data_IF_109943578775
#
_entry.id   IF_109943578775
#
_cell.length_a   1.000
_cell.length_b   1.000
_cell.length_c   1.000
_cell.angle_alpha   90.00
_cell.angle_beta   90.00
_cell.angle_gamma   90.00
#
_symmetry.space_group_name_H-M   'P 1'
#
loop_
_entity.id
_entity.type
_entity.pdbx_description
1 polymer ?
#
# COMPACT_ATOMS: atom_id res chain seq x y z
N UNK A 1 -2.88 -13.75 -15.30
CA UNK A 1 -3.74 -12.58 -14.89
C UNK A 1 -2.94 -11.96 -13.79
N UNK A 2 -3.00 -10.43 -13.85
CA UNK A 2 -2.05 -9.83 -12.89
C UNK A 2 -3.10 -9.91 -11.65
N UNK A 3 -1.98 -10.57 -10.24
CA UNK A 3 -2.82 -10.55 -9.32
C UNK A 3 -3.07 -9.03 -8.50
N UNK A 4 -4.03 -8.69 -7.92
CA UNK A 4 -4.48 -7.62 -7.44
C UNK A 4 -4.83 -7.55 -6.27
N UNK A 5 -4.62 -6.60 -5.50
CA UNK A 5 -4.49 -6.20 -3.71
C UNK A 5 -5.04 -5.43 -3.68
N UNK A 6 -5.59 -4.85 -3.50
CA UNK A 6 -6.57 -3.88 -2.48
C UNK A 6 -6.47 -3.30 -1.33
N UNK A 7 -5.21 -2.50 -0.62
CA UNK A 7 -4.79 -2.36 0.84
C UNK A 7 -6.14 -1.28 1.40
N UNK A 8 -6.41 -0.27 0.53
CA UNK A 8 -7.36 0.32 1.34
C UNK A 8 -8.39 0.95 0.12
N UNK A 9 -9.24 1.11 0.18
CA UNK A 9 -10.43 1.68 -0.82
C UNK A 9 -11.37 2.77 0.11
N UNK A 10 -10.96 4.19 0.41
CA UNK A 10 -11.88 5.19 0.86
C UNK A 10 -13.49 5.19 -0.27
N UNK A 11 -12.86 5.80 -1.40
CA UNK A 11 -13.18 6.44 -2.39
C UNK A 11 -12.80 5.48 -4.02
N UNK A 12 -13.22 6.02 -4.56
CA UNK A 12 -12.55 6.28 -5.90
C UNK A 12 -11.13 7.30 -6.30
N UNK A 13 -11.17 8.26 -5.48
CA UNK A 13 -10.18 8.84 -5.90
C UNK A 13 -9.10 8.70 -4.54
N UNK A 14 -9.29 8.24 -3.68
CA UNK A 14 -8.32 7.89 -2.81
C UNK A 14 -8.20 6.33 -2.59
N UNK A 15 -7.27 5.74 -2.91
CA UNK A 15 -7.41 3.93 -2.79
C UNK A 15 -5.65 3.62 -2.98
N UNK A 16 -5.28 2.42 -2.16
CA UNK A 16 -4.33 1.92 -2.30
C UNK A 16 -4.31 0.82 -2.72
N UNK A 17 -3.50 -0.12 -3.99
CA UNK A 17 -3.42 -1.46 -4.35
C UNK A 17 -2.29 -2.02 -4.87
N UNK A 18 -1.93 -3.05 -4.51
CA UNK A 18 -0.71 -3.79 -5.21
C UNK A 18 -0.69 -4.71 -6.07
N UNK A 19 -0.20 -4.42 -7.41
CA UNK A 19 -0.66 -5.62 -8.66
C UNK A 19 0.73 -6.19 -8.36
N UNK A 20 0.69 -7.42 -8.74
CA UNK A 20 1.77 -8.52 -8.35
C UNK A 20 2.07 -9.20 -10.24
N UNK A 21 3.22 -8.66 -10.46
CA UNK A 21 3.63 -8.65 -11.81
C UNK A 21 4.94 -9.62 -12.18
N UNK A 22 4.46 -10.93 -11.55
CA UNK A 22 5.66 -11.70 -11.96
C UNK A 22 6.74 -11.81 -10.17
N UNK A 23 7.77 -11.30 -10.70
CA UNK A 23 8.83 -10.74 -9.65
C UNK A 23 8.68 -9.66 -9.62
N UNK A 24 8.04 -8.78 -9.71
CA UNK A 24 7.65 -7.36 -9.33
C UNK A 24 6.45 -7.18 -8.54
N UNK A 25 6.14 -6.09 -7.87
CA UNK A 25 5.10 -5.29 -7.16
C UNK A 25 4.90 -4.15 -7.48
N UNK A 26 3.95 -3.61 -8.27
CA UNK A 26 3.91 -2.46 -8.26
C UNK A 26 2.60 -1.91 -7.32
N UNK A 27 2.89 -1.50 -6.32
CA UNK A 27 2.30 -0.20 -5.60
C UNK A 27 1.43 1.22 -6.14
N UNK A 28 0.39 0.82 -6.41
CA UNK A 28 -0.58 2.16 -6.92
C UNK A 28 -1.30 2.87 -5.79
N UNK A 29 -0.78 4.23 -5.35
CA UNK A 29 -1.81 5.24 -4.15
C UNK A 29 -2.58 6.57 -5.51
N UNK A 30 -3.79 6.57 -4.99
CA UNK A 30 -4.35 7.27 -5.99
C UNK A 30 -4.48 8.23 -4.94
N UNK A 31 -4.67 9.75 -4.77
CA UNK A 31 -5.08 10.47 -3.66
C UNK A 31 -5.64 12.07 -4.75
N UNK A 32 -6.79 12.56 -4.13
CA UNK A 32 -7.47 13.38 -4.15
C UNK A 32 -6.40 15.02 -4.31
N UNK A 33 -5.16 15.05 -3.19
CA UNK A 33 -4.51 15.60 -2.83
C UNK A 33 -3.45 16.25 -3.72
N UNK A 34 -3.03 14.72 -4.41
CA UNK A 34 -1.35 14.39 -5.12
C UNK A 34 -1.90 13.49 -6.80
N UNK A 35 -3.00 13.00 -6.78
CA UNK A 35 -2.98 12.81 -7.93
C UNK A 35 -2.62 10.92 -7.65
N UNK A 36 -2.26 10.28 -8.54
CA UNK A 36 -1.49 9.06 -8.73
C UNK A 36 -0.67 8.55 -9.25
N UNK A 37 0.07 8.23 -7.75
CA UNK A 37 1.64 7.61 -7.52
C UNK A 37 1.82 6.32 -7.97
N UNK A 38 2.47 5.63 -8.37
CA UNK A 38 2.84 4.54 -8.22
C UNK A 38 4.41 3.94 -8.32
N UNK A 39 4.81 2.92 -7.57
CA UNK A 39 6.37 2.51 -7.27
C UNK A 39 6.35 1.03 -7.38
N UNK A 40 7.41 1.01 -7.81
CA UNK A 40 7.82 -0.81 -8.57
C UNK A 40 8.68 -1.04 -7.09
N UNK A 41 8.57 -2.46 -6.54
CA UNK A 41 9.21 -3.35 -5.57
C UNK A 41 9.88 -4.18 -6.91
N UNK A 42 11.25 -4.71 -6.68
CA UNK A 42 11.12 -5.98 -6.39
C UNK A 42 11.35 -7.49 -6.10
N UNK A 43 10.89 -6.88 -4.50
CA UNK A 43 10.71 -7.96 -3.47
C UNK A 43 9.82 -7.70 -2.94
N UNK A 44 9.18 -8.57 -1.81
CA UNK A 44 8.13 -8.29 -0.75
C UNK A 44 8.98 -7.48 0.53
N UNK A 45 10.08 -7.77 0.51
CA UNK A 45 10.68 -7.08 1.56
C UNK A 45 11.44 -5.40 1.69
N UNK A 46 11.49 -4.88 0.24
CA UNK A 46 11.57 -4.10 -0.33
C UNK A 46 10.43 -2.63 0.02
N UNK A 47 9.17 -3.63 -0.49
CA UNK A 47 7.99 -3.03 -0.31
C UNK A 47 7.51 -2.38 0.56
N UNK A 48 7.69 -3.62 2.07
CA UNK A 48 7.35 -3.72 3.55
C UNK A 48 8.25 -2.54 3.77
N UNK A 49 9.62 -2.31 3.72
CA UNK A 49 10.26 -1.24 3.98
C UNK A 49 9.96 -0.11 3.92
N UNK A 50 9.44 0.19 2.84
CA UNK A 50 8.88 1.78 2.09
C UNK A 50 7.32 1.73 2.54
N UNK A 51 6.24 0.40 2.66
CA UNK A 51 5.05 0.35 3.73
C UNK A 51 5.46 1.17 5.09
N UNK A 52 6.55 0.75 5.63
CA UNK A 52 6.73 0.87 7.14
C UNK A 52 7.51 2.45 7.54
N UNK A 53 7.89 3.54 6.00
CA UNK A 53 8.11 4.48 6.23
C UNK A 53 7.15 5.66 5.59
N UNK A 54 6.03 4.66 4.84
CA UNK A 54 5.14 5.59 4.47
C UNK A 54 4.05 5.90 5.19
N UNK A 55 3.95 4.84 6.45
CA UNK A 55 3.15 5.08 6.65
C UNK A 55 3.43 4.82 8.09
N UNK A 56 4.18 5.79 9.16
CA UNK A 56 4.68 5.56 10.25
C UNK A 56 3.57 5.77 11.67
N UNK A 57 4.05 4.21 12.72
CA UNK A 57 2.99 3.90 13.74
C UNK A 57 2.41 5.86 14.08
N UNK A 58 3.17 6.85 14.50
CA UNK A 58 2.98 7.75 15.09
C UNK A 58 2.43 8.90 14.53
N UNK A 59 1.72 8.34 13.17
CA UNK A 59 0.62 9.33 12.46
C UNK A 59 -0.61 8.30 12.85
N UNK A 60 -0.96 7.23 14.16
CA UNK A 60 -2.07 6.13 13.73
C UNK A 60 -1.93 6.05 14.78
N UNK A 61 -1.30 6.99 15.95
CA UNK A 61 -1.84 6.90 17.27
C UNK A 61 -2.84 6.97 17.84
N UNK A 62 -4.03 7.34 17.19
CA UNK A 62 -5.24 7.71 17.59
C UNK A 62 -6.49 6.28 17.32
N UNK A 63 -6.15 6.14 15.90
CA UNK A 63 -6.45 5.02 15.11
C UNK A 63 -5.54 3.66 14.88
N UNK A 64 -4.18 3.02 15.94
CA UNK A 64 -3.83 1.31 15.53
C UNK A 64 -4.51 0.75 15.05
N UNK A 65 -5.76 0.73 14.77
CA UNK A 65 -6.18 -0.78 14.41
C UNK A 65 -5.89 -0.40 12.54
N UNK A 66 -6.47 0.72 12.30
CA UNK A 66 -5.99 1.46 10.73
C UNK A 66 -4.75 0.72 10.14
N UNK A 67 -3.80 0.98 11.07
CA UNK A 67 -2.59 0.92 10.69
C UNK A 67 -1.96 -0.49 10.54
N UNK A 68 -2.50 -1.26 11.97
CA UNK A 68 -2.32 -2.80 11.92
C UNK A 68 -2.96 -3.16 10.78
N UNK A 69 -4.20 -3.21 10.47
CA UNK A 69 -5.25 -3.63 8.98
C UNK A 69 -4.22 -3.33 7.44
N UNK A 70 -3.72 -2.42 7.59
CA UNK A 70 -3.01 -1.52 6.53
C UNK A 70 -1.68 -2.57 6.54
N UNK A 71 -0.69 -2.55 7.63
CA UNK A 71 0.11 -3.66 7.35
C UNK A 71 0.00 -5.11 7.20
N UNK A 72 -1.18 -5.49 7.58
CA UNK A 72 -1.50 -6.92 7.38
C UNK A 72 -1.49 -7.33 6.15
N UNK A 73 -2.55 -6.26 5.70
CA UNK A 73 -3.11 -6.39 3.89
C UNK A 73 -2.29 -6.03 3.32
N UNK A 74 -0.55 -5.68 3.08
CA UNK A 74 0.99 -5.34 2.70
C UNK A 74 1.28 -6.88 3.24
N UNK A 75 1.06 -7.52 4.30
CA UNK A 75 1.96 -9.11 4.13
C UNK A 75 1.03 -9.65 3.69
N UNK A 76 0.12 -10.13 3.36
CA UNK A 76 -0.86 -11.32 2.24
C UNK A 76 -0.80 -10.85 0.98
N UNK A 77 0.08 -9.93 0.48
CA UNK A 77 0.17 -9.70 -0.94
C UNK A 77 1.40 -10.79 -0.84
#
# INVERSE_FOLDING_TARGET
>A
MIKKHSIYKKDNWNMLTVEVNGKSLNVREISDQWGEDSQTFLSRPAMMHWVEQRFPKSDYADNLQEWEDIMTAFREV
#
